data_IF_302692773951
#
_entry.id   IF_302692773951
#
_cell.length_a   1.000
_cell.length_b   1.000
_cell.length_c   1.000
_cell.angle_alpha   90.00
_cell.angle_beta   90.00
_cell.angle_gamma   90.00
#
_symmetry.space_group_name_H-M   'P 1'
#
loop_
_entity.id
_entity.type
_entity.pdbx_description
1 polymer ?
#
# COMPACT_ATOMS: atom_id res chain seq x y z
N UNK A 1 -26.12 -12.13 18.02
CA UNK A 1 -25.33 -12.10 17.81
C UNK A 1 -24.54 -12.03 16.87
N UNK A 2 -24.91 -13.22 15.97
CA UNK A 2 -24.13 -13.26 14.62
C UNK A 2 -23.96 -12.15 13.79
N UNK A 3 -25.20 -11.10 13.71
CA UNK A 3 -25.41 -10.50 12.64
C UNK A 3 -24.70 -9.29 13.45
N UNK A 4 -24.07 -8.82 14.35
CA UNK A 4 -23.04 -7.81 14.79
C UNK A 4 -21.91 -8.39 14.87
N UNK A 5 -21.18 -9.27 14.63
CA UNK A 5 -20.02 -9.66 14.35
C UNK A 5 -19.94 -9.82 13.18
N UNK A 6 -20.43 -9.88 12.27
CA UNK A 6 -20.86 -9.67 10.69
C UNK A 6 -20.69 -8.06 10.31
N UNK A 7 -21.33 -7.33 10.83
CA UNK A 7 -21.15 -5.34 11.06
C UNK A 7 -20.15 -5.52 11.24
N UNK A 8 -19.37 -5.99 12.38
CA UNK A 8 -18.00 -5.60 12.95
C UNK A 8 -16.79 -5.82 12.28
N UNK A 9 -16.91 -7.35 11.31
CA UNK A 9 -16.01 -7.61 10.72
C UNK A 9 -15.64 -6.79 8.92
N UNK A 10 -17.02 -5.97 8.59
CA UNK A 10 -16.95 -5.57 7.34
C UNK A 10 -16.63 -4.16 7.69
N UNK A 11 -17.42 -3.60 8.68
CA UNK A 11 -16.68 -2.31 9.46
C UNK A 11 -15.24 -2.68 9.66
N UNK A 12 -14.23 -3.32 10.19
CA UNK A 12 -13.53 -3.31 10.11
C UNK A 12 -12.68 -3.30 9.05
N UNK A 13 -12.54 -4.41 8.03
CA UNK A 13 -12.66 -4.09 6.95
C UNK A 13 -12.30 -3.22 5.60
N UNK A 14 -13.82 -2.46 6.00
CA UNK A 14 -13.50 -1.26 5.06
C UNK A 14 -12.95 0.16 5.43
N UNK A 15 -12.91 0.49 6.71
CA UNK A 15 -11.54 1.44 7.89
C UNK A 15 -10.12 0.79 7.51
N UNK A 16 -10.31 -0.71 7.62
CA UNK A 16 -8.59 -0.50 7.37
C UNK A 16 -8.11 -0.53 5.96
N UNK A 17 -9.30 -0.69 4.76
CA UNK A 17 -9.23 -0.13 3.27
C UNK A 17 -8.91 1.14 3.09
N UNK A 18 -9.77 1.75 3.47
CA UNK A 18 -9.19 3.39 3.52
C UNK A 18 -8.42 4.22 3.98
N UNK A 19 -7.96 3.52 5.37
CA UNK A 19 -6.88 4.05 5.94
C UNK A 19 -5.32 3.55 5.33
N UNK A 20 -5.39 2.30 4.35
CA UNK A 20 -4.40 2.27 3.54
C UNK A 20 -4.54 2.85 2.13
N UNK A 21 -5.60 3.21 1.97
CA UNK A 21 -5.41 3.86 1.06
C UNK A 21 -5.27 5.68 1.21
N UNK A 22 -5.46 6.02 2.21
CA UNK A 22 -4.99 7.28 2.52
C UNK A 22 -3.56 7.04 3.09
N UNK A 23 -2.81 5.99 3.68
CA UNK A 23 -1.49 6.32 4.07
C UNK A 23 -0.84 6.27 2.47
N UNK A 24 -0.96 5.37 1.58
CA UNK A 24 -0.64 5.36 0.34
C UNK A 24 -0.53 6.16 -0.49
N UNK A 25 -1.93 7.35 -1.04
CA UNK A 25 -1.63 8.92 -1.16
C UNK A 25 -0.34 9.36 -0.52
N UNK A 26 -0.67 9.41 0.67
CA UNK A 26 -0.03 10.22 1.64
C UNK A 26 1.69 9.85 1.18
N UNK A 27 2.05 8.26 1.18
CA UNK A 27 3.74 8.43 0.76
C UNK A 27 3.80 8.80 -0.61
N UNK A 28 2.68 8.14 -1.97
CA UNK A 28 2.90 8.34 -3.27
C UNK A 28 2.95 9.88 -3.63
N UNK A 29 1.96 10.67 -2.63
CA UNK A 29 2.50 12.21 -3.18
C UNK A 29 3.73 13.02 -2.53
N UNK A 30 4.24 12.64 -1.65
CA UNK A 30 5.38 12.62 -0.73
C UNK A 30 6.57 12.53 -1.76
N UNK A 31 6.71 11.04 -2.22
CA UNK A 31 7.59 10.82 -3.34
C UNK A 31 7.62 11.61 -4.41
N UNK A 32 6.48 11.62 -5.35
CA UNK A 32 6.42 12.67 -6.11
C UNK A 32 7.05 14.17 -6.07
N UNK A 33 6.09 14.70 -5.03
CA UNK A 33 6.79 15.89 -4.62
C UNK A 33 8.44 16.23 -4.08
N UNK A 34 8.92 15.01 -3.36
CA UNK A 34 10.33 15.23 -3.33
C UNK A 34 11.12 14.80 -4.80
N UNK A 35 11.03 14.12 -5.42
CA UNK A 35 11.37 13.85 -6.85
C UNK A 35 11.23 15.40 -8.11
N UNK A 36 10.62 16.18 -7.40
CA UNK A 36 10.38 17.42 -7.95
C UNK A 36 9.75 17.42 -9.21
N UNK A 37 8.74 16.08 -9.64
CA UNK A 37 7.89 16.13 -10.79
C UNK A 37 6.58 17.00 -10.60
N UNK A 38 6.16 17.56 -9.63
CA UNK A 38 4.89 18.35 -9.57
C UNK A 38 5.33 19.25 -9.78
N UNK A 39 6.58 19.79 -10.19
CA UNK A 39 6.61 21.68 -10.84
C UNK A 39 5.93 21.74 -12.41
N UNK A 40 6.17 20.48 -13.07
CA UNK A 40 5.33 20.21 -14.40
C UNK A 40 3.91 19.83 -14.22
N UNK A 41 3.11 19.76 -12.93
CA UNK A 41 1.67 19.26 -12.73
C UNK A 41 0.64 20.09 -12.81
N UNK A 42 -0.34 20.40 -13.62
CA UNK A 42 -1.47 21.11 -13.02
C UNK A 42 -2.45 20.51 -12.28
N UNK A 43 -3.25 20.96 -11.72
CA UNK A 43 -4.57 20.86 -10.89
C UNK A 43 -4.99 19.04 -11.46
N UNK A 44 -5.20 18.68 -12.72
CA UNK A 44 -6.01 18.33 -12.93
C UNK A 44 -4.92 16.88 -12.95
N UNK A 45 -3.73 16.84 -13.52
CA UNK A 45 -3.00 15.88 -13.55
C UNK A 45 -2.70 15.23 -11.83
N UNK A 46 -2.72 16.22 -10.85
CA UNK A 46 -2.73 16.08 -9.38
C UNK A 46 -3.91 15.40 -9.07
N UNK A 47 -5.11 15.82 -9.53
CA UNK A 47 -6.44 14.72 -9.21
C UNK A 47 -6.36 13.74 -9.78
N UNK A 48 -5.74 13.38 -10.47
CA UNK A 48 -6.22 12.22 -11.40
C UNK A 48 -5.26 11.01 -10.59
N UNK A 49 -4.06 11.62 -10.64
CA UNK A 49 -3.08 10.98 -9.68
C UNK A 49 -3.66 10.48 -8.09
N UNK A 50 -3.81 11.19 -7.53
CA UNK A 50 -4.64 11.30 -6.07
C UNK A 50 -5.74 10.24 -5.96
N UNK A 51 -6.36 10.59 -6.82
CA UNK A 51 -8.05 9.37 -7.12
C UNK A 51 -7.00 8.08 -7.49
N UNK A 52 -6.65 8.15 -8.75
CA UNK A 52 -6.02 6.48 -8.70
C UNK A 52 -5.40 6.06 -8.06
N UNK A 53 -4.25 6.94 -7.28
CA UNK A 53 -3.30 6.03 -5.91
C UNK A 53 -4.52 5.81 -4.81
N UNK A 54 -5.43 6.65 -4.50
CA UNK A 54 -6.36 6.01 -3.61
C UNK A 54 -7.41 5.15 -3.73
N UNK A 55 -7.89 4.96 -4.97
CA UNK A 55 -8.56 4.10 -5.39
C UNK A 55 -8.36 2.38 -5.60
N UNK A 56 -6.73 2.84 -6.21
CA UNK A 56 -6.05 1.28 -6.21
C UNK A 56 -5.58 0.77 -4.93
N UNK A 57 -5.25 1.31 -4.39
CA UNK A 57 -4.60 0.78 -2.73
C UNK A 57 -5.78 0.44 -2.03
N UNK A 58 -7.17 1.41 -2.23
CA UNK A 58 -8.54 1.16 -1.33
C UNK A 58 -9.07 -0.05 -1.61
N UNK A 59 -9.26 -0.35 -3.37
CA UNK A 59 -9.96 -1.45 -3.48
C UNK A 59 -8.35 -3.01 -3.52
N UNK A 60 -8.06 -3.10 -3.31
CA UNK A 60 -6.86 -4.26 -3.48
C UNK A 60 -7.17 -4.64 -1.88
N UNK A 61 -6.79 -3.38 -0.64
CA UNK A 61 -7.46 -3.49 0.49
C UNK A 61 -8.53 -4.33 0.92
N UNK A 62 -9.61 -3.40 0.04
CA UNK A 62 -11.02 -4.41 0.23
C UNK A 62 -10.96 -5.52 -0.35
N UNK A 63 -10.24 -5.89 -1.65
CA UNK A 63 -10.08 -7.35 -2.15
C UNK A 63 -9.64 -8.52 -0.50
N UNK A 64 -8.31 -8.27 -1.11
CA UNK A 64 -7.61 -8.75 0.75
C UNK A 64 -8.55 -9.54 1.73
N UNK A 65 -9.40 -7.93 2.14
CA UNK A 65 -10.06 -8.15 3.46
C UNK A 65 -11.28 -8.91 3.09
N UNK A 66 -11.78 -9.34 1.95
CA UNK A 66 -13.05 -9.87 1.45
C UNK A 66 -12.98 -10.72 1.69
N UNK A 67 -11.54 -11.57 0.68
CA UNK A 67 -10.75 -12.69 1.24
C UNK A 67 -10.93 -13.24 2.17
N UNK A 68 -9.78 -12.39 3.45
CA UNK A 68 -10.21 -12.55 4.79
C UNK A 68 -11.25 -13.53 5.64
N UNK A 69 -12.47 -12.40 5.27
CA UNK A 69 -13.84 -12.71 5.91
C UNK A 69 -14.44 -13.88 5.31
N UNK A 70 -14.29 -14.14 4.12
CA UNK A 70 -14.51 -15.90 3.49
C UNK A 70 -13.75 -16.68 3.58
N UNK A 71 -12.60 -16.37 4.82
CA UNK A 71 -12.00 -17.83 4.93
C UNK A 71 -13.00 -17.87 6.80
N UNK A 72 -13.23 -18.88 7.02
CA UNK A 72 -14.30 -19.49 7.89
C UNK A 72 -13.28 -18.76 9.20
N UNK A 73 -11.64 -19.17 9.31
CA UNK A 73 -11.11 -19.35 10.54
C UNK A 73 -10.75 -17.95 10.99
N UNK A 74 -10.62 -17.55 9.94
CA UNK A 74 -10.15 -15.48 10.21
C UNK A 74 -11.71 -14.90 10.50
N UNK A 75 -12.71 -15.42 9.98
CA UNK A 75 -14.03 -14.79 10.43
C UNK A 75 -14.27 -14.72 11.98
N UNK A 76 -13.86 -15.94 12.44
CA UNK A 76 -14.30 -16.58 13.42
C UNK A 76 -13.92 -15.58 14.68
N UNK A 77 -12.42 -15.56 14.55
CA UNK A 77 -11.31 -15.37 15.61
C UNK A 77 -11.07 -13.73 14.97
N UNK A 78 -11.31 -13.09 15.73
CA UNK A 78 -11.34 -11.87 15.34
C UNK A 78 -10.29 -10.95 15.73
N UNK A 79 -9.00 -11.45 17.08
CA UNK A 79 -7.64 -11.78 16.99
C UNK A 79 -7.20 -11.85 15.89
N UNK A 80 -7.04 -12.82 15.56
CA UNK A 80 -6.02 -13.71 14.23
C UNK A 80 -6.44 -12.85 12.97
N UNK A 81 -7.74 -12.15 12.77
CA UNK A 81 -7.91 -11.45 11.55
C UNK A 81 -7.41 -10.33 12.01
N UNK A 82 -7.59 -9.61 12.87
CA UNK A 82 -6.94 -8.27 13.58
C UNK A 82 -5.56 -8.27 13.34
N UNK A 83 -4.93 -9.49 13.85
CA UNK A 83 -3.16 -9.77 14.00
C UNK A 83 -2.66 -9.48 12.36
N UNK A 84 -3.54 -10.56 11.17
CA UNK A 84 -2.57 -10.66 10.20
C UNK A 84 -2.63 -9.54 9.49
N UNK A 85 -4.05 -9.02 9.31
CA UNK A 85 -4.68 -7.72 8.90
C UNK A 85 -3.41 -6.74 8.82
N UNK A 86 -3.07 -6.28 10.34
CA UNK A 86 -2.00 -4.89 10.79
C UNK A 86 -0.98 -5.84 10.38
N UNK A 87 -0.14 -7.18 10.50
CA UNK A 87 0.57 -7.44 9.72
C UNK A 87 1.45 -7.44 8.43
N UNK A 88 0.52 -7.16 7.35
CA UNK A 88 0.32 -6.94 6.30
C UNK A 88 0.15 -5.90 5.93
N UNK A 89 -0.23 -4.92 6.18
CA UNK A 89 -0.44 -3.41 6.27
C UNK A 89 0.86 -2.66 6.54
N UNK A 90 1.63 -3.50 7.32
CA UNK A 90 2.71 -3.10 8.29
C UNK A 90 3.72 -3.50 7.41
N UNK A 91 3.73 -4.67 6.75
CA UNK A 91 4.74 -4.81 5.67
C UNK A 91 4.49 -3.91 4.50
N UNK A 92 3.41 -4.01 3.48
CA UNK A 92 3.09 -2.90 2.64
C UNK A 92 3.16 -1.06 2.84
N UNK A 93 3.36 -1.10 4.33
CA UNK A 93 3.56 0.73 4.43
C UNK A 93 5.21 0.90 4.10
N UNK A 94 5.80 -0.40 4.69
CA UNK A 94 6.86 -0.24 4.81
C UNK A 94 7.27 -0.57 3.24
N UNK A 95 6.66 -0.89 2.85
CA UNK A 95 7.78 -1.58 1.27
C UNK A 95 7.44 -0.23 0.38
N UNK A 96 5.89 0.50 0.41
CA UNK A 96 5.57 1.65 -0.21
C UNK A 96 6.64 3.27 0.07
N UNK A 97 7.25 3.21 1.81
CA UNK A 97 7.78 3.80 2.18
C UNK A 97 9.31 4.02 1.56
N UNK A 98 10.16 2.57 1.58
CA UNK A 98 10.74 2.08 0.88
C UNK A 98 11.04 2.84 -0.93
N UNK A 99 10.15 2.34 -1.17
CA UNK A 99 10.08 2.97 -2.68
C UNK A 99 9.70 4.49 -3.25
N UNK A 100 9.30 5.20 -1.93
CA UNK A 100 9.01 6.44 -1.26
C UNK A 100 10.50 6.83 -1.54
N UNK A 101 11.52 6.54 -0.63
CA UNK A 101 12.30 7.19 -0.92
C UNK A 101 13.72 6.90 -1.72
N UNK A 102 13.26 5.43 -2.64
CA UNK A 102 14.34 5.31 -3.97
C UNK A 102 13.95 5.95 -4.66
N UNK A 103 13.11 6.31 -5.13
CA UNK A 103 12.04 7.20 -6.29
C UNK A 103 12.41 8.42 -6.36
N UNK A 104 12.96 9.30 -4.88
CA UNK A 104 13.52 10.68 -5.75
C UNK A 104 15.29 10.37 -6.16
N UNK A 105 15.90 9.65 -5.68
CA UNK A 105 17.17 9.08 -6.18
C UNK A 105 17.49 8.71 -7.46
N UNK A 106 16.50 7.58 -7.70
CA UNK A 106 16.72 7.20 -8.55
C UNK A 106 15.86 6.85 -9.91
N UNK A 107 14.82 7.87 -9.76
CA UNK A 107 14.19 8.12 -10.50
C UNK A 107 12.96 6.77 -11.32
N UNK A 108 13.56 5.69 -10.51
CA UNK A 108 12.69 4.39 -10.38
C UNK A 108 11.89 3.39 -9.36
N UNK A 109 11.40 3.49 -9.71
CA UNK A 109 10.14 2.77 -8.35
C UNK A 109 10.80 1.10 -7.48
N UNK A 110 10.90 1.01 -6.76
CA UNK A 110 11.01 -0.42 -6.25
C UNK A 110 10.82 -1.19 -6.75
N UNK A 111 11.80 -2.57 -7.33
CA UNK A 111 11.14 -3.77 -8.23
C UNK A 111 11.57 -4.81 -7.57
N UNK A 112 11.15 -5.89 -8.28
CA UNK A 112 11.79 -7.04 -7.86
C UNK A 112 13.26 -7.58 -8.63
N UNK A 113 12.99 -6.89 -9.50
CA UNK A 113 14.27 -6.88 -9.65
C UNK A 113 15.68 -6.02 -9.03
N UNK A 114 15.38 -4.94 -9.34
CA UNK A 114 16.11 -4.24 -7.91
C UNK A 114 16.63 -4.82 -6.73
N UNK A 115 15.78 -5.48 -6.24
CA UNK A 115 15.39 -5.74 -5.21
C UNK A 115 16.76 -7.32 -4.73
N UNK A 116 16.49 -8.14 -6.19
CA UNK A 116 17.38 -9.04 -6.34
C UNK A 116 18.96 -8.92 -6.97
N UNK A 117 18.89 -7.21 -7.31
CA UNK A 117 20.10 -6.96 -7.46
C UNK A 117 20.85 -6.30 -6.67
N UNK A 118 20.54 -5.57 -5.74
CA UNK A 118 21.05 -5.18 -4.42
C UNK A 118 21.25 -6.80 -3.53
N UNK A 119 20.40 -7.36 -3.31
CA UNK A 119 21.22 -9.06 -2.87
C UNK A 119 21.83 -9.76 -3.43
N UNK A 120 21.88 -10.05 -4.65
CA UNK A 120 22.36 -10.88 -5.69
C UNK A 120 23.60 -10.97 -5.96
N UNK A 121 23.55 -9.54 -6.04
CA UNK A 121 24.36 -8.35 -7.53
C UNK A 121 25.61 -8.36 -6.72
N UNK A 122 26.08 -8.68 -5.15
CA UNK A 122 26.98 -8.20 -4.01
C UNK A 122 27.52 -6.77 -5.13
N UNK A 123 26.76 -5.78 -4.60
CA UNK A 123 26.99 -4.35 -4.60
C UNK A 123 27.82 -3.86 -6.27
N UNK A 124 28.22 -4.35 -6.91
CA UNK A 124 28.10 -4.29 -8.18
C UNK A 124 27.07 -3.14 -8.95
N UNK A 125 27.16 -1.99 -8.70
CA UNK A 125 26.38 -0.81 -9.14
C UNK A 125 27.04 -1.06 -10.63
N UNK A 126 26.15 -1.26 -11.80
CA UNK A 126 26.37 -1.37 -12.96
C UNK A 126 26.37 -0.14 -13.90
N UNK A 127 27.23 0.83 -13.12
CA UNK A 127 27.18 2.15 -13.84
C UNK A 127 26.69 2.12 -15.38
N UNK A 128 25.65 2.48 -15.64
CA UNK A 128 25.55 3.09 -17.17
C UNK A 128 25.72 4.56 -17.52
#
# INVERSE_FOLDING_TARGET
MKKDSNLFNFAFVTINALLLGLGSLCLGLRSIFSAGVLAGWDKGQLLIFSSYTFGLFTLIALVLGSIFLAYPLLRKNKKLLFGITIFLDWIFLIYLAADAFIYPLYRAHLNFAMIQMTFLGGGRIVSF
#
